data_IF_124504353045
#
_entry.id   IF_124504353045
#
_cell.length_a   1.000
_cell.length_b   1.000
_cell.length_c   1.000
_cell.angle_alpha   90.00
_cell.angle_beta   90.00
_cell.angle_gamma   90.00
#
_symmetry.space_group_name_H-M   'P 1'
#
loop_
_entity.id
_entity.type
_entity.pdbx_description
1 polymer ?
#
# COMPACT_ATOMS: atom_id res chain seq x y z
N UNK A 1 -1.26 -1.68 9.19
CA UNK A 1 -0.96 -3.01 8.68
C UNK A 1 -2.18 -3.43 7.20
N UNK A 2 -1.44 -4.09 5.83
CA UNK A 2 -3.01 -4.14 5.37
C UNK A 2 -3.97 -5.25 5.63
N UNK A 3 -5.02 -5.08 5.20
CA UNK A 3 -6.40 -5.54 5.86
C UNK A 3 -6.79 -6.60 4.63
N UNK A 4 -6.83 -6.14 3.53
CA UNK A 4 -6.99 -7.47 2.76
C UNK A 4 -6.04 -6.96 1.55
N UNK A 5 -5.56 -7.98 0.80
CA UNK A 5 -5.01 -8.38 -0.80
C UNK A 5 -5.83 -6.55 -1.31
N UNK A 6 -4.48 -6.06 -2.07
CA UNK A 6 -5.38 -5.08 -3.43
C UNK A 6 -4.49 -5.77 -4.01
N UNK A 7 -4.97 -5.43 -5.73
CA UNK A 7 -3.89 -5.77 -7.11
C UNK A 7 -4.05 -4.39 -7.41
N UNK A 8 -2.93 -3.66 -7.78
CA UNK A 8 -2.64 -2.92 -8.76
C UNK A 8 -2.78 -2.98 -10.41
N UNK A 9 -4.28 -1.89 -10.41
CA UNK A 9 -4.86 -2.29 -11.51
C UNK A 9 -4.11 -1.19 -12.96
N UNK A 10 -3.31 -0.49 -12.11
CA UNK A 10 -2.65 0.86 -12.90
C UNK A 10 -0.96 1.25 -12.18
N UNK A 11 0.04 2.15 -13.04
CA UNK A 11 1.37 1.90 -12.16
C UNK A 11 1.33 2.55 -11.44
N UNK A 12 0.62 3.64 -10.94
CA UNK A 12 1.24 4.42 -9.70
C UNK A 12 0.89 3.70 -8.54
N UNK A 13 -0.30 2.50 -8.74
CA UNK A 13 -0.76 1.79 -7.63
C UNK A 13 0.59 1.13 -7.01
N UNK A 14 0.03 0.38 -5.70
CA UNK A 14 1.08 -0.31 -5.19
C UNK A 14 -0.13 -1.81 -4.60
N UNK A 15 0.26 -3.03 -4.93
CA UNK A 15 0.08 -4.23 -5.13
C UNK A 15 0.40 -4.26 -3.24
N UNK A 16 -0.35 -4.84 -2.69
CA UNK A 16 -0.48 -5.13 -1.40
C UNK A 16 -1.11 -7.14 -0.85
N UNK A 17 -0.47 -7.46 0.31
CA UNK A 17 -1.21 -8.76 0.60
C UNK A 17 -1.80 -8.57 1.80
N UNK A 18 -2.73 -9.32 2.60
CA UNK A 18 -3.16 -9.30 3.87
C UNK A 18 -1.99 -9.37 4.92
N UNK A 19 -2.08 -8.62 6.15
CA UNK A 19 -0.73 -8.73 6.81
C UNK A 19 0.53 -7.97 6.72
N UNK A 20 0.48 -7.29 5.44
CA UNK A 20 1.35 -6.82 5.19
C UNK A 20 1.65 -5.39 5.94
N UNK A 21 3.42 -5.16 6.16
CA UNK A 21 3.68 -3.89 6.78
C UNK A 21 3.84 -2.83 6.08
N UNK A 22 2.83 -2.18 6.05
CA UNK A 22 2.89 -1.01 5.11
C UNK A 22 3.50 0.68 6.12
N UNK A 23 4.50 1.04 5.24
CA UNK A 23 4.21 2.31 5.89
C UNK A 23 4.04 3.42 4.77
N UNK A 24 3.16 4.42 5.56
CA UNK A 24 2.24 5.44 5.01
C UNK A 24 3.08 6.29 4.96
N UNK A 25 3.53 6.82 3.55
CA UNK A 25 4.38 8.34 3.49
C UNK A 25 3.74 9.64 3.26
N UNK A 26 2.54 9.63 2.95
CA UNK A 26 1.68 11.08 3.15
C UNK A 26 -0.16 10.64 3.45
N UNK A 27 -0.25 10.72 4.77
CA UNK A 27 -1.67 10.11 5.21
C UNK A 27 -2.69 11.85 5.09
N UNK A 28 -3.60 11.92 4.27
CA UNK A 28 -4.34 12.65 4.45
C UNK A 28 -6.11 12.43 4.70
N UNK A 29 -6.21 12.69 5.40
CA UNK A 29 -8.17 12.70 5.90
C UNK A 29 -9.21 12.54 4.80
N UNK A 30 -9.31 13.53 3.81
CA UNK A 30 -9.50 14.01 2.85
C UNK A 30 -9.41 12.84 1.50
N UNK A 31 -8.12 12.44 1.78
CA UNK A 31 -7.76 11.68 0.46
C UNK A 31 -8.43 10.23 0.62
N UNK A 32 -9.05 9.37 -0.74
CA UNK A 32 -9.13 8.10 -0.63
C UNK A 32 -8.01 6.84 -1.14
N UNK A 33 -6.76 7.67 -1.11
CA UNK A 33 -5.95 6.74 -1.90
C UNK A 33 -4.05 7.63 -1.03
N UNK A 34 -3.91 6.47 -0.41
CA UNK A 34 -2.71 7.01 0.58
C UNK A 34 -1.36 6.41 -0.17
N UNK A 35 -0.44 7.20 -0.48
CA UNK A 35 0.94 6.69 -0.82
C UNK A 35 1.57 6.02 0.21
N UNK A 36 1.88 4.63 -0.60
CA UNK A 36 2.28 3.90 1.00
C UNK A 36 3.82 3.38 0.51
N UNK A 37 4.89 2.75 1.05
CA UNK A 37 5.56 2.15 0.90
C UNK A 37 5.76 0.89 1.42
N UNK A 38 6.29 -0.19 0.93
CA UNK A 38 6.13 -1.96 1.29
C UNK A 38 7.51 -2.26 1.12
N UNK A 39 8.32 -3.33 1.98
CA UNK A 39 9.02 -3.90 1.61
C UNK A 39 8.54 -5.63 1.30
N UNK A 40 8.94 -6.04 -0.05
CA UNK A 40 8.51 -7.13 -0.82
C UNK A 40 9.37 -8.20 0.25
N UNK A 41 8.37 -9.26 0.71
CA UNK A 41 8.89 -10.37 1.72
C UNK A 41 9.57 -11.06 1.12
N UNK A 42 9.53 -11.62 -0.66
CA UNK A 42 10.03 -12.30 -1.33
C UNK A 42 11.41 -11.92 -1.60
N UNK A 43 11.61 -10.62 -1.94
CA UNK A 43 12.47 -9.99 -2.98
C UNK A 43 14.01 -9.43 -2.28
N UNK A 44 12.72 -8.48 -0.83
CA UNK A 44 13.64 -7.45 0.19
C UNK A 44 13.42 -6.28 -0.50
N UNK A 45 12.79 -6.18 -1.78
CA UNK A 45 13.04 -4.59 -2.01
C UNK A 45 11.79 -3.92 -1.47
N UNK A 46 12.31 -2.46 -1.82
CA UNK A 46 11.39 -1.60 -1.24
C UNK A 46 10.35 -1.10 -2.86
N UNK A 47 9.36 -0.74 -2.27
CA UNK A 47 8.20 -0.87 -3.42
C UNK A 47 7.00 0.57 -3.07
N UNK A 48 6.65 1.37 -3.70
CA UNK A 48 5.82 2.41 -3.08
C UNK A 48 4.97 2.59 -4.82
N UNK A 49 3.54 2.70 -3.75
CA UNK A 49 2.36 3.65 -5.16
C UNK A 49 1.72 3.74 -3.84
N UNK A 50 0.14 4.13 -4.82
CA UNK A 50 -1.10 4.45 -3.78
C UNK A 50 -1.79 3.10 -3.52
N UNK A 51 -2.46 3.21 -2.12
CA UNK A 51 -2.98 2.15 -2.21
C UNK A 51 -4.48 2.49 -1.16
N UNK A 52 -5.28 2.13 -1.82
CA UNK A 52 -6.97 2.57 -1.22
C UNK A 52 -6.66 2.76 0.48
N UNK A 53 -7.16 3.88 0.92
CA UNK A 53 -7.03 3.72 2.69
C UNK A 53 -7.98 2.86 3.26
N UNK A 54 -9.09 2.69 3.00
CA UNK A 54 -9.80 1.88 3.26
C UNK A 54 -9.26 0.13 3.45
N UNK A 55 -8.17 -0.31 2.82
CA UNK A 55 -7.33 -1.30 2.84
C UNK A 55 -6.62 -1.40 3.77
N UNK A 56 -6.36 -0.54 4.76
CA UNK A 56 -5.14 -0.28 5.55
C UNK A 56 -5.62 0.07 7.11
N UNK A 57 -4.97 -0.51 8.16
CA UNK A 57 -5.19 -0.62 9.45
C UNK A 57 -3.66 0.03 10.05
#
# INVERSE_FOLDING_TARGET
IALYDFEAQDEDELSIREADKIWVLNPSPNEEWWRCQITDAATGAQRTGVVPASYLE
#
